data_IF_838394157819
#
_entry.id   IF_838394157819
#
_cell.length_a   1.000
_cell.length_b   1.000
_cell.length_c   1.000
_cell.angle_alpha   90.00
_cell.angle_beta   90.00
_cell.angle_gamma   90.00
#
_symmetry.space_group_name_H-M   'P 1'
#
loop_
_entity.id
_entity.type
_entity.pdbx_description
1 polymer ?
#
# COMPACT_ATOMS: atom_id res chain seq x y z
N UNK A 1 -21.20 -21.55 -10.81
CA UNK A 1 -20.24 -21.80 -9.67
C UNK A 1 -20.32 -20.76 -8.54
N UNK A 2 -20.64 -21.05 -7.26
CA UNK A 2 -20.48 -20.18 -6.27
C UNK A 2 -19.35 -19.77 -6.11
N UNK A 3 -18.93 -18.66 -6.23
CA UNK A 3 -18.09 -17.92 -5.83
C UNK A 3 -18.03 -17.97 -4.00
N UNK A 4 -17.23 -18.28 -3.49
CA UNK A 4 -17.19 -18.27 -2.35
C UNK A 4 -16.61 -16.87 -2.14
N UNK A 5 -17.39 -15.76 -1.16
CA UNK A 5 -16.89 -14.56 -1.07
C UNK A 5 -15.43 -14.75 -0.44
N UNK A 6 -14.33 -13.72 -0.80
CA UNK A 6 -12.73 -14.02 -0.30
C UNK A 6 -13.29 -12.84 0.74
N UNK A 7 -12.28 -13.17 1.65
CA UNK A 7 -12.26 -12.54 3.09
C UNK A 7 -10.60 -11.93 2.74
N UNK A 8 -11.25 -10.19 2.46
CA UNK A 8 -10.24 -9.39 2.52
C UNK A 8 -9.38 -8.20 3.72
N UNK A 9 -8.59 -8.53 3.58
CA UNK A 9 -7.86 -7.51 4.80
C UNK A 9 -7.13 -5.74 4.06
N UNK A 10 -7.88 -4.54 4.36
CA UNK A 10 -7.35 -3.91 3.79
C UNK A 10 -6.63 -2.83 5.00
N UNK A 11 -5.69 -3.07 5.28
CA UNK A 11 -4.70 -2.34 6.11
C UNK A 11 -4.62 -0.31 5.80
N UNK A 12 -5.09 0.33 6.42
CA UNK A 12 -5.12 1.89 6.40
C UNK A 12 -6.57 2.15 5.29
N UNK A 13 -7.37 0.89 5.54
CA UNK A 13 -8.81 1.43 4.84
C UNK A 13 -9.76 2.55 4.83
N UNK A 14 -9.39 3.10 6.24
CA UNK A 14 -9.94 4.40 6.54
C UNK A 14 -9.31 5.67 5.93
N UNK A 15 -8.00 5.81 5.53
CA UNK A 15 -7.58 6.88 4.48
C UNK A 15 -8.07 7.00 3.01
N UNK A 16 -8.20 7.86 2.47
CA UNK A 16 -8.32 8.41 0.95
C UNK A 16 -8.81 7.17 -0.23
N UNK A 17 -7.23 6.43 -0.44
CA UNK A 17 -7.01 5.47 -1.30
C UNK A 17 -6.82 4.50 -0.61
N UNK A 18 -7.29 3.89 0.54
CA UNK A 18 -7.89 2.21 1.33
C UNK A 18 -9.34 2.04 1.16
N UNK A 19 -10.01 3.39 1.47
CA UNK A 19 -11.58 3.57 0.92
C UNK A 19 -11.69 3.55 -0.29
N UNK A 20 -11.13 3.89 -1.34
CA UNK A 20 -11.34 3.85 -2.30
C UNK A 20 -11.42 2.25 -2.93
N UNK A 21 -10.07 1.79 -2.37
CA UNK A 21 -9.69 0.15 -3.03
C UNK A 21 -11.15 -0.68 -2.34
N UNK A 22 -11.32 -0.56 -0.99
CA UNK A 22 -12.18 -1.10 0.06
C UNK A 22 -13.75 -0.84 -0.99
N UNK A 23 -14.27 -0.03 -1.05
CA UNK A 23 -15.18 -0.15 -1.93
C UNK A 23 -15.36 -0.50 -3.52
N UNK A 24 -13.76 -0.30 -4.37
CA UNK A 24 -13.76 -1.13 -5.84
C UNK A 24 -13.77 -2.68 -5.30
N UNK A 25 -13.13 -3.93 -4.60
CA UNK A 25 -12.86 -4.67 -4.19
C UNK A 25 -14.33 -5.53 -3.91
N UNK A 26 -15.14 -4.90 -2.87
CA UNK A 26 -16.83 -5.09 -3.04
C UNK A 26 -17.53 -5.02 -4.09
N UNK A 27 -17.32 -3.75 -4.77
CA UNK A 27 -18.36 -3.75 -6.28
C UNK A 27 -17.70 -4.71 -7.53
N UNK A 28 -16.21 -5.23 -7.71
CA UNK A 28 -15.50 -5.79 -8.86
C UNK A 28 -15.99 -7.59 -8.32
N UNK A 29 -15.77 -8.06 -7.14
CA UNK A 29 -15.90 -9.24 -7.14
C UNK A 29 -16.62 -9.22 -5.47
N UNK A 30 -17.19 -8.28 -5.04
CA UNK A 30 -18.22 -9.23 -3.41
C UNK A 30 -17.61 -9.51 -2.63
N UNK A 31 -16.27 -9.04 -2.44
CA UNK A 31 -15.56 -9.69 -1.10
C UNK A 31 -16.23 -9.10 -0.51
N UNK A 32 -15.56 -10.17 0.69
CA UNK A 32 -15.98 -9.47 2.52
C UNK A 32 -15.16 -9.07 2.72
N UNK A 33 -14.82 -7.24 2.96
CA UNK A 33 -13.52 -6.98 3.73
C UNK A 33 -13.73 -6.47 4.50
N UNK A 34 -12.45 -6.45 5.38
CA UNK A 34 -12.19 -5.94 6.87
C UNK A 34 -11.47 -4.71 6.51
N UNK A 35 -11.84 -3.59 6.37
CA UNK A 35 -11.10 -2.29 6.53
C UNK A 35 -10.80 -1.86 7.60
N UNK A 36 -9.18 -1.60 8.04
CA UNK A 36 -8.95 -1.18 9.03
C UNK A 36 -8.22 0.45 8.98
N UNK A 37 -8.34 1.19 9.99
CA UNK A 37 -7.44 2.50 10.06
C UNK A 37 -6.94 2.50 11.64
N UNK A 38 -6.02 3.28 11.92
CA UNK A 38 -4.99 3.54 12.94
C UNK A 38 -5.39 3.65 14.13
N UNK A 39 -7.09 3.68 14.56
CA UNK A 39 -7.91 3.72 15.36
C UNK A 39 -8.66 2.31 15.95
N UNK A 40 -8.46 1.45 14.74
CA UNK A 40 -8.62 -0.22 15.54
C UNK A 40 -7.84 -0.94 15.29
N UNK A 41 -6.45 -0.27 14.63
CA UNK A 41 -4.99 -1.43 14.11
C UNK A 41 -3.97 -0.28 13.86
N UNK A 42 -3.16 -0.12 15.18
CA UNK A 42 -2.05 0.49 15.06
C UNK A 42 -0.96 -0.63 15.19
N UNK A 43 -0.61 -0.36 13.65
CA UNK A 43 0.50 -0.63 12.98
C UNK A 43 1.90 -0.88 13.68
N UNK A 44 2.31 0.09 14.36
CA UNK A 44 3.00 0.40 15.22
C UNK A 44 3.49 0.14 16.44
N UNK A 45 2.31 -0.69 16.98
CA UNK A 45 1.90 -1.40 17.92
C UNK A 45 2.19 -2.94 17.82
N UNK A 46 2.98 -3.62 18.80
CA UNK A 46 3.05 -4.87 18.62
C UNK A 46 1.78 -5.73 19.23
N UNK A 47 1.71 -5.47 20.41
CA UNK A 47 0.29 -5.63 20.78
C UNK A 47 -1.13 -5.58 20.07
N UNK A 48 -1.38 -4.12 19.91
CA UNK A 48 -2.15 -3.95 19.05
C UNK A 48 -2.69 -5.27 17.81
N UNK A 49 -1.13 -5.22 17.06
CA UNK A 49 -1.39 -6.55 16.02
C UNK A 49 -1.77 -7.61 16.70
N UNK A 50 -0.87 -7.87 18.12
CA UNK A 50 -1.63 -9.64 18.12
C UNK A 50 -2.95 -9.21 18.50
N UNK A 51 -3.36 -8.61 19.06
CA UNK A 51 -4.81 -8.28 19.78
C UNK A 51 -6.07 -8.21 18.59
N UNK A 52 -5.51 -7.43 17.56
CA UNK A 52 -6.09 -7.97 16.31
C UNK A 52 -6.26 -9.38 15.77
N UNK A 53 -5.42 -9.73 15.52
CA UNK A 53 -4.89 -10.95 14.85
C UNK A 53 -5.66 -11.97 15.77
N UNK A 54 -5.89 -11.95 17.39
CA UNK A 54 -6.70 -13.21 18.27
C UNK A 54 -8.11 -12.63 17.76
N UNK A 55 -8.55 -11.47 17.45
CA UNK A 55 -9.84 -11.31 16.79
C UNK A 55 -10.26 -11.17 15.84
N UNK A 56 -9.54 -11.56 15.09
CA UNK A 56 -10.13 -12.06 13.54
C UNK A 56 -9.72 -12.69 12.58
N UNK A 57 -8.66 -13.50 13.74
CA UNK A 57 -7.53 -14.63 13.09
C UNK A 57 -6.94 -14.53 11.79
N UNK A 58 -6.42 -15.07 11.03
CA UNK A 58 -5.32 -14.93 10.18
C UNK A 58 -6.06 -15.70 8.56
N UNK A 59 -6.88 -16.08 8.63
CA UNK A 59 -7.50 -15.92 7.86
C UNK A 59 -7.93 -15.70 6.55
N UNK A 60 -7.68 -14.80 5.73
CA UNK A 60 -7.76 -13.89 4.88
C UNK A 60 -7.23 -14.26 3.83
N UNK A 61 -7.62 -14.13 2.43
CA UNK A 61 -7.70 -14.82 0.81
C UNK A 61 -6.61 -13.53 0.52
N UNK A 62 -7.01 -12.39 0.60
CA UNK A 62 -6.02 -11.09 0.10
C UNK A 62 -5.86 -10.09 1.38
N UNK A 63 -5.04 -9.76 1.36
CA UNK A 63 -4.16 -8.33 1.65
C UNK A 63 -3.40 -7.38 1.07
N UNK A 64 -4.18 -6.17 1.31
CA UNK A 64 -4.02 -4.92 0.73
C UNK A 64 -3.36 -4.29 2.20
N UNK A 65 -1.91 -3.68 1.58
CA UNK A 65 -1.40 -2.60 2.92
C UNK A 65 -1.42 -1.62 1.76
N UNK A 66 -2.72 -0.45 2.77
CA UNK A 66 -2.78 1.27 1.68
C UNK A 66 -2.01 1.99 3.22
N UNK A 67 -1.91 1.38 4.65
CA UNK A 67 -1.44 2.21 5.59
C UNK A 67 -0.16 2.66 5.35
N UNK A 68 0.28 4.05 5.73
CA UNK A 68 1.33 4.95 5.67
C UNK A 68 1.11 6.25 5.82
N UNK A 69 1.74 6.81 6.28
CA UNK A 69 1.83 8.27 6.82
C UNK A 69 3.27 9.24 6.51
N UNK A 70 3.68 10.37 5.93
CA UNK A 70 4.52 11.00 5.82
C UNK A 70 4.55 12.05 6.21
N UNK A 71 5.71 12.48 7.50
CA UNK A 71 5.86 13.38 8.17
C UNK A 71 6.93 14.17 7.46
N UNK A 72 7.05 15.09 6.83
CA UNK A 72 8.27 16.09 6.20
C UNK A 72 8.81 16.20 7.31
N UNK A 73 10.33 16.52 6.85
CA UNK A 73 11.21 17.24 7.64
C UNK A 73 13.07 16.73 7.08
N UNK A 74 13.88 18.31 7.26
CA UNK A 74 15.23 18.04 7.27
C UNK A 74 15.48 16.72 7.56
N UNK A 75 16.50 15.60 7.48
CA UNK A 75 17.20 14.75 8.32
C UNK A 75 18.50 15.43 9.19
N UNK A 76 19.33 16.76 9.19
CA UNK A 76 19.37 17.33 10.43
C UNK A 76 18.77 17.38 11.57
N UNK A 77 16.97 17.75 11.26
CA UNK A 77 16.63 18.22 12.35
C UNK A 77 15.50 17.29 12.49
N UNK A 78 15.38 15.85 12.38
CA UNK A 78 14.70 14.82 12.24
C UNK A 78 14.88 14.26 13.72
N UNK A 79 13.94 14.19 14.97
CA UNK A 79 14.18 13.17 15.59
C UNK A 79 14.49 11.70 15.46
N UNK A 80 14.60 10.86 16.20
CA UNK A 80 15.36 9.49 15.68
C UNK A 80 14.05 8.96 15.65
N UNK A 81 12.67 8.66 17.00
CA UNK A 81 11.56 8.46 17.54
C UNK A 81 10.71 8.61 16.60
N UNK A 82 11.08 9.77 15.50
CA UNK A 82 9.82 10.35 14.07
C UNK A 82 10.02 9.33 12.74
N UNK A 83 11.73 8.97 13.05
CA UNK A 83 12.31 7.92 11.83
C UNK A 83 11.81 6.34 12.26
N UNK A 84 12.03 6.08 13.55
CA UNK A 84 11.76 4.74 14.03
C UNK A 84 10.13 4.34 13.89
N UNK A 85 9.26 5.16 14.52
CA UNK A 85 7.77 4.87 14.54
C UNK A 85 7.22 5.48 12.65
N UNK A 86 7.68 6.01 12.37
CA UNK A 86 7.00 5.77 10.70
C UNK A 86 7.79 4.67 10.14
N UNK A 87 9.15 3.89 9.98
CA UNK A 87 9.20 2.75 10.13
C UNK A 87 8.25 1.52 10.36
N UNK A 88 7.80 1.46 11.90
CA UNK A 88 7.10 0.67 12.66
C UNK A 88 5.83 0.44 11.92
N UNK A 89 5.38 1.74 11.87
CA UNK A 89 3.95 2.04 11.16
C UNK A 89 3.93 1.44 9.54
N UNK A 90 4.52 2.06 8.68
CA UNK A 90 4.68 1.98 7.14
C UNK A 90 5.13 0.65 6.74
N UNK A 91 5.95 -0.33 7.64
CA UNK A 91 6.89 -1.56 7.69
C UNK A 91 6.57 -2.63 7.99
N UNK A 92 7.22 -2.55 9.68
CA UNK A 92 7.19 -3.50 10.43
C UNK A 92 5.64 -3.92 10.39
N UNK A 93 5.02 -3.42 10.80
CA UNK A 93 3.72 -3.65 11.22
C UNK A 93 2.98 -4.40 10.31
N UNK A 94 2.92 -4.14 8.80
CA UNK A 94 2.66 -4.80 7.78
C UNK A 94 3.57 -6.27 7.72
N UNK A 95 4.61 -6.39 7.98
CA UNK A 95 5.53 -7.95 7.58
C UNK A 95 4.99 -8.09 8.99
N UNK A 96 4.85 -7.98 10.41
CA UNK A 96 3.98 -8.63 11.17
C UNK A 96 2.63 -9.33 11.09
N UNK A 97 2.06 -8.63 10.19
CA UNK A 97 0.61 -9.12 9.94
C UNK A 97 0.82 -10.04 8.64
N UNK A 98 1.32 -9.83 7.59
CA UNK A 98 1.68 -10.93 6.54
C UNK A 98 2.41 -12.13 6.75
N UNK A 99 3.55 -12.11 7.88
CA UNK A 99 3.91 -13.58 8.36
C UNK A 99 2.98 -14.51 8.98
N UNK A 100 1.79 -13.40 9.67
CA UNK A 100 0.88 -14.44 10.32
C UNK A 100 -0.47 -14.94 9.46
N UNK A 101 -0.42 -14.49 8.12
CA UNK A 101 -1.39 -14.73 6.94
C UNK A 101 -0.60 -15.94 6.31
N UNK A 102 0.21 -16.20 6.38
CA UNK A 102 1.50 -17.32 5.72
C UNK A 102 1.10 -19.06 5.79
N UNK A 103 0.74 -19.48 7.19
CA UNK A 103 0.39 -20.76 7.39
C UNK A 103 -0.69 -20.81 6.53
N UNK A 104 -1.93 -19.88 6.82
CA UNK A 104 -3.12 -20.25 6.00
C UNK A 104 -3.64 -19.89 4.83
N UNK A 105 -2.24 -18.61 3.83
CA UNK A 105 -1.89 -19.18 2.42
C UNK A 105 -1.33 -20.11 1.97
N UNK A 106 -0.63 -21.03 2.33
CA UNK A 106 0.51 -22.32 2.16
C UNK A 106 -1.01 -23.22 2.28
N UNK A 107 -1.42 -23.30 3.05
CA UNK A 107 -2.56 -24.50 2.91
C UNK A 107 -3.59 -24.49 2.14
N UNK A 108 -4.25 -22.93 2.01
CA UNK A 108 -5.12 -23.14 0.74
C UNK A 108 -4.32 -22.95 -0.77
N UNK A 109 -3.26 -23.31 -0.82
CA UNK A 109 -2.56 -23.10 -1.99
C UNK A 109 -3.09 -21.63 -3.26
N UNK A 110 -3.30 -20.84 -1.88
CA UNK A 110 -3.54 -19.40 -2.42
C UNK A 110 -3.38 -18.44 -1.78
N UNK A 111 -3.10 -16.84 -2.53
CA UNK A 111 -3.25 -16.12 -1.51
C UNK A 111 -2.70 -14.79 -2.48
N UNK A 112 -3.20 -13.50 -2.32
CA UNK A 112 -2.88 -12.20 -2.66
C UNK A 112 -2.76 -11.04 -1.84
N UNK A 113 -1.05 -10.24 -2.55
CA UNK A 113 -0.69 -9.42 -1.77
C UNK A 113 -0.41 -8.18 -2.48
N UNK A 114 -1.44 -7.12 -2.01
CA UNK A 114 -1.03 -5.85 -2.92
C UNK A 114 -0.72 -4.90 -2.02
N UNK A 115 0.78 -3.94 -2.18
CA UNK A 115 1.04 -3.23 -1.14
C UNK A 115 1.02 -1.77 -2.19
N UNK A 116 0.70 -0.71 -1.28
CA UNK A 116 1.12 0.47 -2.11
C UNK A 116 2.45 1.07 -1.28
N UNK A 117 2.87 1.22 -2.35
CA UNK A 117 4.27 1.49 -2.39
C UNK A 117 4.07 3.43 -2.81
N UNK A 118 4.73 4.34 -3.45
CA UNK A 118 4.84 5.10 -3.62
C UNK A 118 6.12 5.78 -4.79
N UNK A 119 5.99 6.48 -5.68
CA UNK A 119 7.35 6.96 -6.45
C UNK A 119 8.53 7.36 -5.25
N UNK A 120 8.43 7.39 -4.22
CA UNK A 120 9.25 7.10 -3.29
C UNK A 120 10.11 5.76 -3.09
N UNK A 121 9.77 4.95 -3.46
CA UNK A 121 10.07 3.70 -3.67
C UNK A 121 11.06 3.26 -4.52
N UNK A 122 11.37 4.33 -4.93
CA UNK A 122 12.15 3.81 -6.41
C UNK A 122 12.95 5.65 -6.16
N UNK A 123 12.64 6.51 -6.23
CA UNK A 123 13.56 7.85 -5.75
C UNK A 123 13.08 8.24 -4.78
N UNK A 124 13.72 9.91 -4.70
CA UNK A 124 13.70 10.40 -3.25
C UNK A 124 13.40 11.93 -3.37
N UNK A 125 12.95 12.25 -2.43
CA UNK A 125 12.85 14.00 -2.32
C UNK A 125 13.48 14.60 -0.98
N UNK A 126 14.20 15.81 -0.87
CA UNK A 126 14.46 16.58 0.13
C UNK A 126 13.42 17.07 1.13
N UNK A 127 13.66 16.42 2.39
CA UNK A 127 12.66 16.13 3.65
C UNK A 127 11.80 15.28 3.51
N UNK A 128 12.03 13.78 2.99
CA UNK A 128 11.34 12.62 2.84
C UNK A 128 11.75 11.22 3.10
N UNK A 129 12.93 11.43 3.95
CA UNK A 129 13.79 10.26 4.40
C UNK A 129 13.10 9.14 5.33
N UNK A 130 12.16 9.21 6.18
CA UNK A 130 11.91 8.30 7.12
C UNK A 130 10.85 7.23 5.60
N UNK A 131 10.00 8.15 4.92
CA UNK A 131 9.24 7.79 4.23
C UNK A 131 9.91 7.25 3.07
N UNK A 132 10.48 7.85 2.08
CA UNK A 132 11.27 7.54 1.48
C UNK A 132 12.18 5.51 1.95
N UNK A 133 12.81 5.58 2.91
CA UNK A 133 13.13 4.23 3.43
C UNK A 133 11.85 3.59 3.39
N UNK A 134 10.75 3.67 4.21
CA UNK A 134 9.82 2.61 4.39
C UNK A 134 9.16 1.96 3.00
N UNK A 135 9.03 2.97 1.86
CA UNK A 135 9.00 2.52 0.19
C UNK A 135 9.68 1.76 -0.25
N UNK A 136 11.02 2.51 0.06
CA UNK A 136 11.98 1.06 -0.69
C UNK A 136 12.24 0.29 -0.05
N UNK A 137 12.11 -0.15 1.01
CA UNK A 137 12.23 -1.57 1.73
C UNK A 137 10.73 -2.25 1.50
N UNK A 138 10.06 -1.54 1.47
CA UNK A 138 8.21 -2.41 1.31
C UNK A 138 8.54 -2.96 -0.47
N UNK A 139 9.15 -2.46 -1.32
CA UNK A 139 9.54 -2.94 -2.59
C UNK A 139 10.10 -4.24 -2.40
N UNK A 140 11.42 -4.38 -1.69
CA UNK A 140 12.52 -5.07 -1.21
C UNK A 140 11.70 -5.82 -0.73
N UNK A 141 10.81 -5.95 0.19
CA UNK A 141 9.72 -7.14 0.84
C UNK A 141 9.13 -7.78 0.08
N UNK A 142 7.99 -6.83 -1.19
CA UNK A 142 7.40 -7.28 -1.96
C UNK A 142 8.11 -8.67 -3.10
N UNK A 143 9.36 -7.77 -3.63
CA UNK A 143 10.10 -8.81 -4.28
C UNK A 143 10.70 -10.62 -3.79
N UNK A 144 10.99 -10.15 -2.78
CA UNK A 144 11.09 -11.56 -1.39
C UNK A 144 10.27 -12.41 -1.21
N UNK A 145 9.25 -11.54 -0.95
CA UNK A 145 7.95 -12.45 -0.61
C UNK A 145 7.50 -12.79 -2.35
N UNK A 146 7.02 -12.43 -3.01
CA UNK A 146 7.02 -12.88 -4.42
C UNK A 146 7.83 -14.04 -4.72
N UNK A 147 8.98 -14.35 -4.25
CA UNK A 147 9.86 -15.33 -4.59
C UNK A 147 9.68 -16.34 -3.69
N UNK A 148 9.61 -15.79 -2.40
CA UNK A 148 9.37 -17.10 -1.02
C UNK A 148 7.86 -18.13 -1.35
N UNK A 149 7.03 -17.18 -1.23
CA UNK A 149 5.38 -17.60 -1.57
C UNK A 149 4.66 -17.95 -2.96
N UNK A 150 5.26 -18.02 -4.12
CA UNK A 150 4.99 -18.05 -5.31
C UNK A 150 4.95 -19.22 -5.71
N UNK A 151 5.26 -20.62 -4.90
CA UNK A 151 5.24 -21.35 -4.75
C UNK A 151 3.98 -22.35 -4.54
N UNK A 152 3.46 -21.27 -3.38
CA UNK A 152 2.39 -21.93 -2.50
C UNK A 152 1.24 -21.21 -3.26
N UNK A 153 0.90 -20.59 -4.68
CA UNK A 153 0.14 -20.03 -5.03
C UNK A 153 -0.25 -18.69 -4.68
N UNK A 154 0.47 -17.78 -4.31
CA UNK A 154 0.81 -16.28 -3.59
C UNK A 154 1.11 -15.29 -4.64
N UNK A 155 0.34 -14.46 -4.73
CA UNK A 155 0.90 -13.40 -5.92
C UNK A 155 0.43 -12.29 -4.57
N UNK A 156 2.08 -11.49 -4.64
CA UNK A 156 2.97 -10.28 -4.36
C UNK A 156 3.14 -9.21 -5.39
N UNK A 157 2.28 -8.40 -5.22
CA UNK A 157 2.23 -6.81 -6.15
C UNK A 157 2.43 -5.52 -5.25
N UNK A 158 2.84 -4.77 -5.82
CA UNK A 158 3.25 -3.55 -5.72
C UNK A 158 2.20 -2.70 -6.89
N UNK A 159 1.82 -1.38 -5.94
CA UNK A 159 1.18 -0.11 -6.61
C UNK A 159 1.98 1.13 -5.93
N UNK A 160 2.59 1.61 -6.75
CA UNK A 160 3.57 3.11 -6.77
C UNK A 160 2.33 4.31 -7.23
N UNK A 161 2.13 4.81 -6.53
CA UNK A 161 1.04 6.04 -6.72
C UNK A 161 1.93 7.18 -7.07
N UNK A 162 1.37 8.01 -7.92
CA UNK A 162 2.46 9.64 -8.05
C UNK A 162 1.57 10.47 -7.15
N UNK A 163 1.34 12.00 -7.59
CA UNK A 163 0.82 12.57 -6.81
C UNK A 163 -1.03 12.54 -6.97
N UNK A 164 -1.58 12.36 -5.77
CA UNK A 164 -2.94 11.45 -5.58
C UNK A 164 -3.87 12.69 -5.34
N UNK A 165 -4.91 13.07 -5.63
CA UNK A 165 -5.71 14.28 -4.61
C UNK A 165 -6.19 13.27 -3.40
N UNK A 166 -5.58 13.90 -2.38
CA UNK A 166 -5.82 13.26 -0.95
C UNK A 166 -5.67 14.45 0.36
N UNK A 167 -6.26 13.52 1.14
CA UNK A 167 -6.01 14.96 2.35
C UNK A 167 -4.51 14.84 2.94
N UNK A 168 -3.89 14.11 2.38
CA UNK A 168 -1.98 13.52 2.65
C UNK A 168 -1.65 14.82 2.02
N UNK A 169 -1.70 14.43 0.47
CA UNK A 169 -1.24 15.50 -0.65
C UNK A 169 -1.60 16.91 0.04
N UNK A 170 -2.81 17.38 -0.10
CA UNK A 170 -3.06 18.74 0.64
C UNK A 170 -2.62 19.49 2.18
N UNK A 171 -2.40 18.41 2.66
CA UNK A 171 -1.76 18.47 4.25
C UNK A 171 0.02 18.79 3.79
N UNK A 172 0.51 18.10 2.72
CA UNK A 172 1.87 18.11 2.64
C UNK A 172 2.27 19.50 2.08
N UNK A 173 1.27 20.06 1.07
CA UNK A 173 1.78 20.69 -0.07
C UNK A 173 0.82 21.77 0.01
N UNK A 174 1.30 23.35 -0.25
CA UNK A 174 1.00 24.43 -0.36
C UNK A 174 0.06 24.48 -2.09
N UNK A 175 -1.11 25.06 -2.35
CA UNK A 175 -1.61 25.40 -3.36
C UNK A 175 -1.36 25.32 -4.86
N UNK A 176 0.08 26.66 -4.53
CA UNK A 176 1.13 26.83 -5.26
C UNK A 176 2.31 25.71 -5.92
N UNK A 177 1.89 24.57 -4.73
CA UNK A 177 3.35 23.73 -4.75
C UNK A 177 1.94 22.54 -5.92
N UNK A 178 0.69 22.71 -5.27
CA UNK A 178 0.48 21.43 -5.80
C UNK A 178 0.09 21.86 -7.65
N UNK A 179 -0.12 23.13 -7.94
CA UNK A 179 -0.07 23.34 -8.89
C UNK A 179 1.42 23.21 -10.22
N UNK A 180 2.22 23.25 -9.27
CA UNK A 180 3.82 23.03 -9.71
C UNK A 180 4.01 21.69 -10.32
N UNK A 181 3.16 20.76 -9.06
CA UNK A 181 3.30 19.36 -9.26
C UNK A 181 2.75 18.85 -10.48
N UNK A 182 1.27 19.70 -10.87
CA UNK A 182 0.29 19.76 -11.93
C UNK A 182 0.77 19.64 -13.17
N UNK A 183 1.60 20.94 -13.36
CA UNK A 183 2.36 20.70 -14.68
C UNK A 183 3.66 20.13 -14.62
N UNK A 184 4.11 19.40 -13.79
CA UNK A 184 5.08 17.86 -14.12
C UNK A 184 4.79 16.93 -14.66
N UNK A 185 3.29 16.41 -14.37
CA UNK A 185 2.26 15.65 -14.79
C UNK A 185 1.91 15.62 -16.17
N UNK A 186 2.45 14.29 -17.03
CA UNK A 186 2.01 15.16 -18.40
C UNK A 186 0.72 14.44 -18.72
N UNK A 187 -0.16 14.10 -17.97
CA UNK A 187 -1.63 14.43 -18.01
C UNK A 187 -2.25 15.36 -17.44
N UNK A 188 -1.34 16.48 -16.91
CA UNK A 188 -1.71 17.67 -16.38
C UNK A 188 -2.80 17.39 -15.37
N UNK A 189 -3.13 16.52 -14.53
CA UNK A 189 -3.65 16.48 -13.37
C UNK A 189 -3.58 15.61 -12.00
N UNK A 190 -3.86 15.77 -11.29
CA UNK A 190 -3.67 14.91 -9.86
C UNK A 190 -4.36 13.43 -10.07
N UNK A 191 -3.89 12.64 -10.22
CA UNK A 191 -4.59 10.83 -10.34
C UNK A 191 -5.59 11.21 -8.85
N UNK A 192 -6.64 10.43 -9.02
CA UNK A 192 -7.71 10.16 -8.27
C UNK A 192 -7.62 8.93 -7.38
N UNK A 193 -8.08 8.36 -6.02
CA UNK A 193 -7.67 7.34 -5.31
C UNK A 193 -8.26 6.13 -5.85
N UNK A 194 -9.47 6.82 -6.80
CA UNK A 194 -9.71 5.43 -7.50
C UNK A 194 -8.86 5.04 -9.10
N UNK A 195 -8.13 6.09 -9.32
CA UNK A 195 -7.20 5.50 -10.36
C UNK A 195 -6.54 4.48 -9.87
N UNK A 196 -6.13 4.83 -8.58
CA UNK A 196 -5.26 3.56 -7.75
C UNK A 196 -6.01 2.51 -7.27
N UNK A 197 -6.89 2.85 -7.24
CA UNK A 197 -8.21 1.39 -6.62
C UNK A 197 -8.12 0.32 -7.62
N UNK A 198 -8.46 0.70 -8.96
CA UNK A 198 -8.87 0.40 -10.06
C UNK A 198 -7.45 -0.48 -10.26
N UNK A 199 -6.13 -0.50 -10.63
CA UNK A 199 -4.92 -0.65 -10.41
C UNK A 199 -4.62 -1.92 -9.29
N UNK A 200 -5.63 -1.59 -7.94
CA UNK A 200 -5.16 -2.67 -7.09
C UNK A 200 -6.34 -3.54 -7.08
N UNK A 201 -7.20 -3.19 -7.72
CA UNK A 201 -8.17 -4.41 -8.16
C UNK A 201 -7.90 -5.22 -9.29
N UNK A 202 -7.50 -4.79 -10.28
CA UNK A 202 -6.58 -5.30 -10.81
C UNK A 202 -5.40 -6.75 -10.27
N UNK A 203 -4.37 -6.19 -9.68
CA UNK A 203 -3.69 -6.98 -9.46
C UNK A 203 -4.00 -7.92 -8.09
N UNK A 204 -5.38 -7.59 -7.20
CA UNK A 204 -5.76 -8.16 -6.41
C UNK A 204 -6.82 -8.90 -6.79
N UNK A 205 -7.21 -9.25 -8.27
CA UNK A 205 -7.85 -9.62 -9.02
C UNK A 205 -7.91 -11.63 -8.53
N UNK A 206 -9.18 -12.12 -8.66
CA UNK A 206 -8.65 -13.96 -8.50
C UNK A 206 -8.37 -14.66 -9.91
N UNK A 207 -8.50 -13.79 -10.97
CA UNK A 207 -7.83 -14.30 -12.33
C UNK A 207 -6.19 -13.59 -12.21
N UNK A 208 -5.96 -13.44 -11.40
CA UNK A 208 -4.65 -12.81 -11.61
C UNK A 208 -3.90 -13.99 -10.68
N UNK A 209 -3.09 -14.74 -11.96
CA UNK A 209 -2.43 -16.16 -11.35
C UNK A 209 -0.85 -15.89 -11.92
N UNK A 210 -0.35 -14.91 -12.29
CA UNK A 210 0.70 -15.17 -13.19
C UNK A 210 1.50 -14.13 -12.67
N UNK A 211 0.80 -12.65 -12.40
CA UNK A 211 1.18 -11.20 -12.12
C UNK A 211 1.86 -11.86 -10.86
N UNK A 212 3.40 -11.19 -10.66
CA UNK A 212 4.03 -12.10 -9.48
C UNK A 212 5.03 -11.05 -9.25
N UNK A 213 5.48 -10.16 -8.20
CA UNK A 213 7.11 -9.21 -8.20
C UNK A 213 6.83 -7.82 -8.98
N UNK A 214 5.58 -7.38 -9.33
CA UNK A 214 5.17 -6.10 -9.99
C UNK A 214 5.34 -5.41 -9.08
N UNK A 215 5.85 -4.04 -9.29
CA UNK A 215 5.70 -2.66 -8.89
C UNK A 215 4.94 -1.55 -10.31
N UNK A 216 3.78 -1.88 -10.09
CA UNK A 216 2.97 -0.67 -11.00
C UNK A 216 2.83 0.35 -10.74
N UNK A 217 3.65 0.99 -11.88
CA UNK A 217 3.58 2.43 -11.36
C UNK A 217 2.18 3.20 -12.25
N UNK A 218 1.30 4.00 -11.14
CA UNK A 218 0.37 4.77 -11.57
C UNK A 218 0.44 6.42 -11.24
N UNK A 219 1.08 6.99 -12.11
CA UNK A 219 1.69 8.83 -11.54
C UNK A 219 1.69 9.71 -12.82
N UNK A 220 0.05 9.33 -14.02
CA UNK A 220 0.10 9.85 -14.98
C UNK A 220 1.45 10.52 -16.57
N UNK A 221 2.18 9.40 -16.05
CA UNK A 221 3.87 9.49 -17.00
C UNK A 221 4.73 10.49 -15.89
N UNK A 222 4.58 11.13 -14.90
CA UNK A 222 5.74 11.38 -13.78
C UNK A 222 7.01 10.91 -13.85
N UNK A 223 7.21 9.73 -13.46
CA UNK A 223 8.38 9.21 -13.73
C UNK A 223 8.98 9.01 -14.73
N UNK A 224 8.79 8.85 -16.19
CA UNK A 224 9.44 8.53 -17.31
C UNK A 224 9.30 10.09 -18.42
N UNK A 225 9.76 10.74 -17.29
CA UNK A 225 10.41 12.12 -17.88
C UNK A 225 9.50 13.68 -17.40
N UNK A 226 8.25 13.21 -16.89
CA UNK A 226 7.42 14.49 -16.60
C UNK A 226 7.83 15.32 -16.21
N UNK A 227 8.73 15.20 -14.96
CA UNK A 227 9.79 16.39 -14.17
C UNK A 227 10.82 17.02 -14.71
N UNK A 228 10.83 16.71 -15.90
CA UNK A 228 11.81 17.49 -16.98
C UNK A 228 11.45 18.39 -17.86
N UNK A 229 10.21 18.85 -17.74
CA UNK A 229 9.21 19.63 -18.44
C UNK A 229 9.02 21.11 -17.29
#
# INVERSE_FOLDING_TARGET
>A
MNICSRKVLVLGGTGDIGAAITRRLILDYRDEVISVGSKDLNLADAHSVEFFLERYGSGFDVLIHSAGFNQPGLFETLDMKSIESTIQANLVGFLRISQSLIPYWKTQSRGNVVIISSLYGFFSRKGRLPYAISKHALIGAMKTMAIELGEFGVMVNAVSPGYIDTKMTSKNNSPEMIQKLISGIPVKKLGSSDDVARAVSFLASPQNQYINGVDLIVDGGYSVGGFQG
#
